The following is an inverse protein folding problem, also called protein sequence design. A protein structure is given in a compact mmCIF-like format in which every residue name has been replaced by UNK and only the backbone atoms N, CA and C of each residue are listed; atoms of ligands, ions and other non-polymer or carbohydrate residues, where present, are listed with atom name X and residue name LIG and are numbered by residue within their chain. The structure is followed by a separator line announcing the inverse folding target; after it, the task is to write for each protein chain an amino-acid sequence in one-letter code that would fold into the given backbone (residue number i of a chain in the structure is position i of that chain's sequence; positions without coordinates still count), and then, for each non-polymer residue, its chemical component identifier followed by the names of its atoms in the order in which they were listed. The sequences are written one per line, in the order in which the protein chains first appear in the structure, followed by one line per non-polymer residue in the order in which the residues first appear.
data_IF_399905520751
#
_entry.id   IF_399905520751
#
_cell.length_a   1.000
_cell.length_b   1.000
_cell.length_c   1.000
_cell.angle_alpha   90.00
_cell.angle_beta   90.00
_cell.angle_gamma   90.00
#
_symmetry.space_group_name_H-M   'P 1'
#
loop_
_entity.id
_entity.type
_entity.pdbx_description
1 polymer ?
#
# COMPACT_ATOMS: atom_id res chain seq x y z
N UNK A 1 -24.89 20.21 10.12
CA UNK A 1 -25.65 20.11 11.71
C UNK A 1 -24.88 20.85 12.55
N UNK A 2 -25.57 21.97 13.87
CA UNK A 2 -24.68 22.58 14.50
C UNK A 2 -24.70 22.58 15.93
N UNK A 3 -24.98 21.16 16.32
CA UNK A 3 -24.58 20.72 17.54
C UNK A 3 -23.59 19.40 17.19
N UNK A 4 -22.74 19.51 18.66
CA UNK A 4 -21.97 18.41 18.93
C UNK A 4 -22.50 16.91 18.83
N UNK A 5 -22.02 15.91 17.89
CA UNK A 5 -21.99 14.67 17.90
C UNK A 5 -20.62 14.13 17.43
N UNK A 6 -21.31 12.53 18.52
CA UNK A 6 -20.10 11.65 18.05
C UNK A 6 -20.86 10.33 16.82
N UNK A 7 -20.56 10.71 16.10
CA UNK A 7 -21.23 9.22 15.16
C UNK A 7 -19.99 8.17 15.05
N UNK A 8 -21.05 6.69 14.72
CA UNK A 8 -20.29 5.87 14.88
C UNK A 8 -20.61 5.30 13.71
N UNK A 9 -19.55 4.77 12.64
CA UNK A 9 -20.20 3.86 11.41
C UNK A 9 -19.48 2.74 10.64
N UNK A 10 -19.83 1.91 11.06
CA UNK A 10 -19.38 0.50 10.89
C UNK A 10 -19.38 0.06 8.98
N UNK A 11 -17.94 -0.35 8.43
CA UNK A 11 -17.80 -0.16 6.91
C UNK A 11 -18.21 1.35 6.61
N UNK A 12 -17.55 1.82 6.61
CA UNK A 12 -17.74 3.26 6.05
C UNK A 12 -17.99 2.70 4.36
N UNK A 13 -17.13 2.15 3.79
CA UNK A 13 -16.91 1.87 2.65
C UNK A 13 -17.75 0.86 1.70
N UNK A 14 -18.47 0.12 2.52
CA UNK A 14 -19.50 -1.19 2.21
C UNK A 14 -20.26 -0.63 1.05
N UNK A 15 -20.18 -1.45 0.02
CA UNK A 15 -20.80 -0.96 -1.34
C UNK A 15 -20.36 0.53 -1.87
N UNK A 16 -19.55 1.31 -1.92
CA UNK A 16 -19.07 2.42 -2.44
C UNK A 16 -18.02 2.21 -3.54
N UNK A 17 -17.65 2.83 -4.44
CA UNK A 17 -17.16 2.70 -5.70
C UNK A 17 -15.61 3.12 -4.75
N UNK A 18 -14.83 2.70 -5.53
CA UNK A 18 -13.37 2.92 -4.64
C UNK A 18 -13.20 4.22 -4.87
N UNK A 19 -13.55 5.05 -6.22
CA UNK A 19 -13.69 6.88 -6.34
C UNK A 19 -14.04 7.66 -5.23
N UNK A 20 -15.44 7.00 -4.48
CA UNK A 20 -16.00 7.62 -3.26
C UNK A 20 -15.42 7.07 -2.41
N UNK A 21 -14.88 6.14 -1.78
CA UNK A 21 -14.47 5.59 -0.97
C UNK A 21 -12.87 6.69 -0.56
N UNK A 22 -12.46 7.39 -1.40
CA UNK A 22 -11.22 8.22 -1.36
C UNK A 22 -11.86 9.73 -0.65
N UNK A 23 -13.22 9.66 -1.07
CA UNK A 23 -13.73 11.16 -0.97
C UNK A 23 -14.60 11.45 0.31
N UNK A 24 -15.45 10.30 0.58
CA UNK A 24 -16.33 10.38 1.57
C UNK A 24 -16.62 10.68 3.03
N UNK A 25 -15.33 10.42 3.32
CA UNK A 25 -14.31 11.01 5.02
C UNK A 25 -13.99 12.58 4.80
N UNK A 26 -13.83 12.80 3.69
CA UNK A 26 -13.82 14.84 3.26
C UNK A 26 -14.58 15.37 3.32
N UNK A 27 -15.68 14.29 2.70
CA UNK A 27 -17.16 15.37 2.64
C UNK A 27 -17.62 14.79 3.77
N UNK A 28 -18.14 14.42 4.48
CA UNK A 28 -18.51 13.93 6.04
C UNK A 28 -17.83 14.99 6.67
N UNK A 29 -16.59 15.07 6.68
CA UNK A 29 -15.68 16.18 7.66
C UNK A 29 -15.81 17.32 7.20
N UNK A 30 -16.32 17.90 5.64
CA UNK A 30 -16.97 19.56 4.99
C UNK A 30 -17.87 19.61 5.89
N UNK A 31 -18.90 18.61 5.34
CA UNK A 31 -20.51 19.10 6.05
C UNK A 31 -20.72 18.95 7.33
N UNK A 32 -20.28 18.17 8.05
CA UNK A 32 -20.10 17.79 10.05
C UNK A 32 -19.04 18.63 10.76
N UNK A 33 -18.95 19.90 10.73
CA UNK A 33 -17.80 20.50 11.02
C UNK A 33 -17.61 20.03 12.89
N UNK A 34 -18.59 19.56 13.07
CA UNK A 34 -18.52 19.86 15.04
C UNK A 34 -18.93 18.19 15.04
N UNK A 35 -18.62 17.13 14.19
CA UNK A 35 -18.94 15.95 14.76
C UNK A 35 -17.91 15.00 14.86
N UNK A 36 -17.52 13.90 15.90
CA UNK A 36 -16.42 13.32 15.74
C UNK A 36 -16.98 12.09 14.88
N UNK A 37 -16.33 11.68 13.97
CA UNK A 37 -16.17 10.39 13.53
C UNK A 37 -15.69 9.51 14.42
N UNK A 38 -16.09 7.95 14.34
CA UNK A 38 -15.42 6.68 14.60
C UNK A 38 -16.13 5.77 13.30
N UNK A 39 -15.04 5.64 12.66
CA UNK A 39 -15.68 4.43 11.76
C UNK A 39 -14.48 3.63 11.62
N UNK A 40 -15.01 2.29 11.01
CA UNK A 40 -14.30 1.13 10.54
C UNK A 40 -14.27 1.12 9.15
N UNK A 41 -13.20 0.55 8.87
CA UNK A 41 -13.30 -0.16 6.97
C UNK A 41 -11.92 -0.92 7.01
N UNK A 42 -12.53 -1.44 5.96
CA UNK A 42 -11.57 -2.77 5.33
C UNK A 42 -10.60 -2.18 3.91
N UNK A 43 -11.31 -0.94 3.43
CA UNK A 43 -10.42 -0.30 2.43
C UNK A 43 -9.42 0.80 2.89
N UNK A 44 -8.14 0.14 1.67
CA UNK A 44 -6.79 0.75 1.73
C UNK A 44 -7.35 2.31 1.25
N UNK A 45 -8.64 2.67 0.36
CA UNK A 45 -8.29 3.62 -0.43
C UNK A 45 -9.09 4.92 0.78
N UNK A 46 -9.46 4.24 1.67
CA UNK A 46 -10.51 4.97 2.61
C UNK A 46 -8.83 5.77 3.19
N UNK A 47 -8.21 4.76 3.89
CA UNK A 47 -6.94 5.17 4.70
C UNK A 47 -6.12 5.83 3.75
N UNK A 48 -6.00 5.93 2.81
CA UNK A 48 -4.60 6.71 2.15
C UNK A 48 -5.22 8.03 1.60
N UNK A 49 -6.74 8.26 1.62
CA UNK A 49 -7.17 9.35 1.11
C UNK A 49 -7.02 10.37 2.50
N UNK A 50 -6.40 9.68 3.74
CA UNK A 50 -6.38 10.56 5.05
C UNK A 50 -5.55 11.78 4.98
N UNK A 51 -5.99 12.99 5.15
CA UNK A 51 -4.53 14.24 5.42
C UNK A 51 -4.15 13.70 6.58
N UNK A 52 -5.20 13.80 7.25
CA UNK A 52 -5.19 13.81 9.24
C UNK A 52 -5.95 12.95 9.51
N UNK A 53 -5.70 11.47 10.32
CA UNK A 53 -6.66 10.36 10.73
C UNK A 53 -5.92 9.82 12.45
N UNK A 54 -6.57 9.68 13.17
CA UNK A 54 -6.55 9.00 14.41
C UNK A 54 -6.53 7.51 14.00
N UNK A 55 -5.62 6.77 14.03
CA UNK A 55 -6.05 5.19 13.04
C UNK A 55 -5.79 4.65 14.14
N UNK A 56 -6.42 3.68 14.22
CA UNK A 56 -6.25 1.96 15.12
C UNK A 56 -6.76 0.97 14.04
N UNK A 57 -5.68 -0.50 14.28
CA UNK A 57 -5.73 -1.54 13.62
C UNK A 57 -6.15 -2.49 14.79
N UNK A 58 -6.84 -3.47 13.91
CA UNK A 58 -7.59 -4.41 15.35
C UNK A 58 -6.75 -5.88 14.66
N UNK A 59 -6.03 -6.55 15.70
CA UNK A 59 -5.78 -7.76 14.86
C UNK A 59 -6.27 -8.60 16.01
N UNK A 60 -7.07 -9.98 15.46
CA UNK A 60 -7.16 -10.95 16.71
C UNK A 60 -6.06 -11.81 16.35
N UNK A 61 -5.40 -12.08 18.17
CA UNK A 61 -4.63 -12.97 17.97
C UNK A 61 -5.06 -13.73 19.14
N UNK A 62 -5.83 -15.06 18.77
CA UNK A 62 -6.21 -16.26 19.39
C UNK A 62 -7.62 -15.80 20.62
N UNK A 63 -7.09 -15.72 21.78
CA UNK A 63 -8.53 -15.23 22.77
C UNK A 63 -8.27 -13.75 22.90
N UNK A 64 -7.50 -12.70 22.33
CA UNK A 64 -7.63 -11.47 22.31
C UNK A 64 -7.53 -10.65 21.38
N UNK A 65 -7.52 -9.20 21.52
CA UNK A 65 -7.61 -8.90 19.88
C UNK A 65 -6.65 -7.59 20.47
N UNK A 66 -5.55 -7.45 19.85
CA UNK A 66 -4.16 -6.50 20.22
C UNK A 66 -4.74 -5.44 19.09
N UNK A 67 -4.77 -4.07 19.79
CA UNK A 67 -5.15 -2.98 19.53
C UNK A 67 -4.16 -1.82 18.99
N UNK A 68 -3.89 -1.66 18.19
CA UNK A 68 -2.52 -0.95 17.57
C UNK A 68 -2.78 0.56 17.13
N UNK A 69 -2.07 1.69 17.95
CA UNK A 69 -2.65 2.86 17.81
C UNK A 69 -1.43 3.67 16.51
N UNK A 70 -1.62 4.19 15.99
CA UNK A 70 -0.96 5.10 14.81
C UNK A 70 -0.15 6.30 15.11
N UNK A 71 -1.61 6.71 15.87
CA UNK A 71 -1.17 8.59 16.10
C UNK A 71 -2.11 9.07 15.06
N UNK A 72 -1.85 10.37 15.54
CA UNK A 72 -2.22 10.87 14.33
C UNK A 72 -1.77 11.60 13.08
N UNK A 73 -1.69 11.24 11.83
CA UNK A 73 -0.70 11.10 10.75
C UNK A 73 -1.43 11.35 9.27
N UNK A 74 -0.71 11.70 8.36
CA UNK A 74 -1.22 11.85 7.02
C UNK A 74 -0.41 10.73 6.07
N UNK A 75 -1.71 9.88 5.93
CA UNK A 75 -1.86 8.72 4.84
C UNK A 75 -1.40 9.15 3.25
N UNK A 76 -1.68 10.22 2.68
CA UNK A 76 -1.72 10.59 1.32
C UNK A 76 -0.51 9.91 0.17
N UNK A 77 0.54 9.65 0.87
CA UNK A 77 2.08 9.64 -0.03
C UNK A 77 2.04 8.44 -0.11
N UNK A 78 1.35 7.43 0.77
CA UNK A 78 1.35 6.03 0.88
C UNK A 78 0.82 5.09 -0.50
N UNK A 79 1.79 4.18 -0.83
CA UNK A 79 1.11 3.63 -1.61
C UNK A 79 -0.29 2.41 -0.96
N UNK A 80 -0.57 2.07 -2.34
CA UNK A 80 -1.80 1.14 -1.63
C UNK A 80 -1.30 -0.18 -1.33
N UNK A 81 -0.56 -0.71 -1.80
CA UNK A 81 0.77 -1.66 -1.50
C UNK A 81 1.37 -1.65 -0.24
N UNK A 82 1.81 -0.52 0.48
CA UNK A 82 2.14 0.01 1.93
C UNK A 82 1.33 0.30 2.84
N UNK A 83 0.15 0.19 2.25
CA UNK A 83 -1.21 0.69 3.49
C UNK A 83 -1.35 -0.87 3.47
N UNK A 84 -1.70 -1.72 2.91
CA UNK A 84 -1.70 -3.36 2.43
C UNK A 84 -1.03 -4.14 2.88
N UNK A 85 0.31 -3.45 3.31
CA UNK A 85 1.20 -4.20 4.01
C UNK A 85 1.62 -3.96 5.57
N UNK A 86 1.59 -2.91 5.65
CA UNK A 86 2.29 -2.21 6.90
C UNK A 86 0.77 -2.03 8.23
N UNK A 87 -0.30 -1.66 7.50
CA UNK A 87 -1.71 -0.78 8.49
C UNK A 87 -2.50 -2.30 8.31
N UNK A 88 -3.01 -3.19 7.37
CA UNK A 88 -3.84 -3.83 7.19
C UNK A 88 -3.16 -5.46 7.20
N UNK A 89 -1.75 -5.20 7.31
CA UNK A 89 -1.09 -6.62 7.92
C UNK A 89 -1.00 -7.96 7.09
N UNK A 90 -1.29 -7.96 5.65
CA UNK A 90 -0.43 -8.40 4.98
C UNK A 90 0.39 -8.72 4.09
N UNK A 91 2.00 -8.12 4.78
CA UNK A 91 3.22 -7.90 4.64
C UNK A 91 3.67 -8.98 3.37
N UNK A 92 4.08 -9.42 2.85
CA UNK A 92 4.44 -10.46 1.61
C UNK A 92 3.02 -10.91 1.13
N UNK A 93 1.75 -10.60 1.52
CA UNK A 93 0.96 -11.94 0.90
C UNK A 93 0.29 -11.21 -0.24
N UNK A 94 0.89 -9.47 -0.35
CA UNK A 94 -0.03 -8.63 -1.42
C UNK A 94 0.73 -9.23 -2.94
N UNK A 95 1.42 -9.47 -2.94
CA UNK A 95 2.24 -10.20 -4.45
C UNK A 95 2.24 -12.00 -4.41
N UNK A 96 1.91 -12.21 -5.52
CA UNK A 96 2.30 -13.60 -5.92
C UNK A 96 3.29 -13.68 -5.58
N UNK A 97 3.78 -15.36 -5.32
CA UNK A 97 4.78 -15.95 -4.85
C UNK A 97 5.65 -16.10 -6.20
N UNK A 98 5.30 -15.94 -7.30
CA UNK A 98 6.35 -16.14 -8.91
C UNK A 98 6.62 -14.66 -8.51
N UNK A 99 5.83 -13.86 -8.46
CA UNK A 99 6.51 -12.40 -8.68
C UNK A 99 7.77 -12.34 -7.68
N UNK A 100 7.41 -12.07 -6.06
CA UNK A 100 8.45 -12.09 -5.21
C UNK A 100 9.73 -13.15 -5.46
N UNK A 101 9.72 -14.52 -6.03
CA UNK A 101 10.68 -15.06 -5.98
C UNK A 101 11.31 -14.53 -6.98
N UNK A 102 10.68 -14.00 -8.64
CA UNK A 102 11.39 -13.54 -9.30
C UNK A 102 12.42 -11.92 -8.81
N UNK A 103 11.85 -10.95 -8.16
CA UNK A 103 12.08 -10.00 -7.72
C UNK A 103 13.29 -10.62 -6.81
N UNK A 104 13.42 -11.62 -5.73
CA UNK A 104 14.56 -12.05 -4.76
C UNK A 104 15.68 -12.28 -5.69
N UNK A 105 15.45 -13.37 -7.07
CA UNK A 105 16.72 -13.44 -7.45
C UNK A 105 16.84 -12.38 -8.62
N UNK A 106 16.60 -11.67 -8.76
CA UNK A 106 17.01 -10.21 -9.57
C UNK A 106 18.01 -9.31 -8.40
N UNK A 107 17.32 -8.84 -6.99
CA UNK A 107 18.05 -8.36 -6.18
C UNK A 107 19.42 -9.08 -5.25
N UNK A 108 19.33 -10.74 -5.16
CA UNK A 108 20.83 -11.36 -5.47
C UNK A 108 21.54 -11.53 -6.10
N UNK A 109 21.25 -11.33 -7.65
CA UNK A 109 22.00 -10.72 -8.67
C UNK A 109 22.39 -9.64 -8.57
N UNK A 110 21.86 -8.62 -8.27
CA UNK A 110 22.30 -7.26 -7.99
C UNK A 110 23.38 -7.02 -6.75
N UNK A 111 23.35 -7.89 -5.70
CA UNK A 111 24.07 -7.76 -4.64
C UNK A 111 25.41 -9.08 -5.20
N UNK A 112 25.42 -9.66 -5.79
CA UNK A 112 26.57 -10.82 -6.09
C UNK A 112 27.11 -10.45 -7.64
N UNK A 113 26.89 -9.08 -7.83
CA UNK A 113 27.23 -8.97 -9.69
C UNK A 113 27.15 -9.93 -10.92
N UNK A 114 25.60 -10.72 -10.46
CA UNK A 114 25.56 -11.88 -11.60
C UNK A 114 24.94 -11.67 -12.69
N UNK A 115 25.54 -11.27 -13.93
CA UNK A 115 24.62 -10.46 -14.41
C UNK A 115 23.98 -11.73 -15.49
N UNK A 116 23.89 -13.18 -15.44
CA UNK A 116 23.41 -13.78 -16.02
C UNK A 116 21.94 -14.32 -15.46
N UNK A 117 22.26 -14.32 -14.00
CA UNK A 117 21.09 -14.38 -12.98
C UNK A 117 20.56 -12.84 -13.19
N UNK A 118 20.46 -12.16 -13.16
CA UNK A 118 20.16 -11.01 -13.23
C UNK A 118 19.29 -10.60 -14.32
N UNK A 119 20.00 -10.86 -15.34
CA UNK A 119 19.34 -10.94 -16.65
C UNK A 119 18.05 -11.89 -16.90
N UNK A 120 18.47 -13.38 -16.69
CA UNK A 120 17.12 -13.79 -16.66
C UNK A 120 15.81 -13.45 -15.93
N UNK A 121 16.19 -13.28 -14.74
CA UNK A 121 14.59 -12.82 -13.81
C UNK A 121 14.69 -11.41 -13.95
N UNK A 122 15.08 -10.56 -15.06
CA UNK A 122 14.56 -9.43 -15.71
C UNK A 122 13.93 -10.13 -16.45
N UNK A 123 13.76 -10.31 -17.56
CA UNK A 123 13.53 -10.53 -18.70
C UNK A 123 12.02 -11.51 -18.56
N UNK A 124 11.97 -12.36 -17.09
CA UNK A 124 11.07 -12.66 -16.82
C UNK A 124 9.75 -11.52 -16.27
N UNK A 125 10.80 -10.84 -15.29
CA UNK A 125 9.77 -9.75 -14.53
C UNK A 125 9.42 -8.83 -15.79
N UNK A 126 10.09 -8.45 -16.79
CA UNK A 126 9.29 -7.66 -17.78
C UNK A 126 8.10 -8.32 -18.80
N UNK A 127 8.18 -9.58 -18.58
CA UNK A 127 6.97 -9.83 -19.09
C UNK A 127 5.69 -10.21 -18.31
N UNK A 128 5.76 -10.15 -16.75
CA UNK A 128 4.83 -9.79 -16.13
C UNK A 128 4.04 -8.75 -15.81
N UNK A 129 5.45 -7.83 -15.70
CA UNK A 129 4.95 -6.37 -15.42
C UNK A 129 3.95 -5.85 -16.17
N UNK A 130 3.03 -4.31 -15.84
CA UNK A 130 2.75 -3.62 -16.45
C UNK A 130 3.58 -3.23 -17.70
N UNK A 131 3.07 -3.03 -18.72
CA UNK A 131 4.50 -2.27 -19.85
C UNK A 131 4.91 -0.63 -19.48
N UNK A 132 3.83 -0.34 -18.99
CA UNK A 132 3.69 1.25 -18.59
C UNK A 132 4.20 1.53 -16.84
N UNK A 133 4.77 0.56 -16.62
CA UNK A 133 4.54 0.51 -15.09
C UNK A 133 5.75 1.49 -15.17
N UNK A 134 6.15 1.99 -13.47
CA UNK A 134 7.35 3.10 -13.19
C UNK A 134 8.39 2.02 -12.96
N UNK A 135 7.72 0.91 -12.03
CA UNK A 135 8.59 -0.09 -11.81
C UNK A 135 9.64 -1.29 -12.77
N UNK A 136 8.97 -1.17 -13.74
CA UNK A 136 9.97 -1.71 -15.63
C UNK A 136 10.82 -0.23 -15.16
N UNK A 137 10.34 0.88 -15.23
CA UNK A 137 11.84 1.58 -15.34
C UNK A 137 12.93 1.51 -14.61
N UNK A 138 12.27 1.40 -13.57
CA UNK A 138 13.41 1.28 -11.99
C UNK A 138 13.80 -0.37 -12.32
N UNK A 139 13.53 -1.56 -12.54
CA UNK A 139 14.42 -2.80 -12.89
C UNK A 139 15.19 -2.22 -14.20
N UNK A 140 14.75 -1.06 -15.28
CA UNK A 140 15.67 -1.46 -15.95
C UNK A 140 16.92 -0.63 -15.76
N UNK A 141 16.73 0.64 -14.82
CA UNK A 141 18.24 1.10 -14.22
C UNK A 141 19.35 0.46 -13.29
N UNK A 142 18.32 0.13 -12.79
CA UNK A 142 19.14 -1.30 -12.04
C UNK A 142 19.90 -2.44 -12.12
N UNK A 143 19.31 -3.25 -13.60
CA UNK A 143 19.70 -3.79 -14.38
C UNK A 143 20.65 -3.13 -14.97
N UNK A 144 21.14 -1.92 -15.41
CA UNK A 144 21.97 -0.93 -16.37
C UNK A 144 23.54 -1.68 -15.18
N UNK A 145 23.09 -0.99 -14.27
CA UNK A 145 24.51 -1.20 -13.11
C UNK A 145 24.75 -2.30 -13.18
N UNK A 146 24.44 -3.67 -13.90
CA UNK A 146 25.16 -5.01 -13.65
C UNK A 146 25.65 -4.97 -15.05
N UNK A 147 25.51 -4.13 -16.11
CA UNK A 147 26.13 -4.28 -17.10
C UNK A 147 27.32 -3.66 -16.69
N UNK A 148 28.76 -4.79 -17.23
CA UNK A 148 29.88 -3.99 -17.54
C UNK A 148 30.64 -3.34 -18.35
N UNK A 149 31.54 -2.70 -17.68
CA UNK A 149 31.95 -1.08 -18.17
C UNK A 149 31.91 -1.52 -19.71
N UNK A 150 32.50 -2.06 -20.20
CA UNK A 150 32.72 -2.39 -21.37
C UNK A 150 31.73 -2.34 -22.49
N UNK A 151 30.83 -2.04 -22.05
CA UNK A 151 29.87 -1.28 -23.35
C UNK A 151 28.98 0.19 -22.53
N UNK A 152 29.60 0.61 -22.77
CA UNK A 152 29.50 2.63 -22.08
C UNK A 152 29.85 3.19 -23.98
#
# INVERSE_FOLDING_TARGET
MKEPAVLLVDEIDLHLHPQWQRTIIKHLSDIFTQTQFIVTTHSPFIIQSMEKVNLYTLKRESDHTNVHHWGCRSYIGWRIEEILSEVMGLNDNIQTDIYQKLMKQFEEALGTDNYKQGKEAYDELIKILHPQSVERKLLKIQFSQLLPDDKA
#
